data_IF_450287213639
#
_entry.id   IF_450287213639
#
_cell.length_a   1.000
_cell.length_b   1.000
_cell.length_c   1.000
_cell.angle_alpha   90.00
_cell.angle_beta   90.00
_cell.angle_gamma   90.00
#
_symmetry.space_group_name_H-M   'P 1'
#
loop_
_entity.id
_entity.type
_entity.pdbx_description
1 polymer ?
#
# COMPACT_ATOMS: atom_id res chain seq x y z
N UNK A 1 -28.40 -37.04 34.41
CA UNK A 1 -27.98 -36.41 33.96
C UNK A 1 -26.61 -36.12 33.57
N UNK A 2 -25.87 -36.42 32.94
CA UNK A 2 -24.25 -36.99 33.08
C UNK A 2 -23.82 -36.34 33.15
N UNK A 3 -22.57 -35.77 34.21
CA UNK A 3 -21.39 -34.79 34.59
C UNK A 3 -20.54 -34.85 32.80
N UNK A 4 -20.13 -35.40 32.11
CA UNK A 4 -19.49 -35.04 30.92
C UNK A 4 -19.86 -34.07 30.00
N UNK A 5 -22.16 -33.98 29.90
CA UNK A 5 -22.55 -33.14 29.28
C UNK A 5 -22.06 -31.44 29.87
N UNK A 6 -21.93 -31.35 31.53
CA UNK A 6 -21.82 -29.97 32.27
C UNK A 6 -20.33 -29.20 31.59
N UNK A 7 -19.26 -30.60 31.90
CA UNK A 7 -18.06 -30.14 31.63
C UNK A 7 -17.96 -29.86 30.78
N UNK A 8 -18.50 -29.82 29.39
CA UNK A 8 -18.37 -29.56 28.08
C UNK A 8 -18.79 -28.56 27.66
N UNK A 9 -19.97 -28.09 28.62
CA UNK A 9 -20.53 -26.76 28.41
C UNK A 9 -19.63 -25.64 29.41
N UNK A 10 -19.17 -25.73 30.34
CA UNK A 10 -18.28 -25.16 31.15
C UNK A 10 -17.62 -24.64 30.13
N UNK A 11 -16.61 -25.48 29.94
CA UNK A 11 -14.66 -25.18 28.56
C UNK A 11 -15.53 -24.55 27.43
N UNK A 12 -16.54 -24.43 27.23
CA UNK A 12 -17.50 -23.80 26.28
C UNK A 12 -17.86 -22.15 26.65
N UNK A 13 -18.14 -22.44 27.91
CA UNK A 13 -18.58 -20.40 29.02
C UNK A 13 -17.87 -20.24 29.09
N UNK A 14 -16.55 -21.09 29.47
CA UNK A 14 -15.30 -20.17 30.25
C UNK A 14 -14.20 -20.31 29.23
N UNK A 15 -14.54 -20.07 28.11
CA UNK A 15 -12.63 -19.41 27.60
C UNK A 15 -12.21 -18.58 29.00
N UNK A 16 -11.49 -18.51 29.51
CA UNK A 16 -10.63 -17.00 29.92
C UNK A 16 -10.53 -16.14 29.64
N UNK A 17 -11.67 -14.86 29.67
CA UNK A 17 -11.57 -13.73 28.89
C UNK A 17 -10.11 -13.69 28.34
N UNK A 18 -9.88 -13.55 27.17
CA UNK A 18 -8.80 -13.43 26.25
C UNK A 18 -8.13 -11.80 27.14
N UNK A 19 -7.35 -12.18 27.85
CA UNK A 19 -6.61 -11.40 28.42
C UNK A 19 -5.84 -10.07 27.41
N UNK A 20 -6.68 -8.91 27.91
CA UNK A 20 -6.66 -7.85 26.89
C UNK A 20 -4.75 -7.03 27.03
N UNK A 21 -4.15 -8.89 27.26
CA UNK A 21 -2.97 -8.07 26.88
C UNK A 21 -2.72 -6.60 25.53
N UNK A 22 -2.52 -5.62 26.20
CA UNK A 22 -2.27 -4.48 25.18
C UNK A 22 -1.42 -5.32 24.62
N UNK A 23 -1.59 -5.41 23.54
CA UNK A 23 -0.93 -5.78 22.12
C UNK A 23 0.09 -5.03 21.98
N UNK A 24 1.53 -5.51 21.93
CA UNK A 24 2.53 -4.26 22.39
C UNK A 24 2.54 -3.56 21.10
N UNK A 25 1.93 -1.88 21.31
CA UNK A 25 1.80 -1.43 20.83
C UNK A 25 2.65 -1.04 19.60
N UNK A 26 2.27 -1.43 18.37
CA UNK A 26 4.33 -1.64 17.51
C UNK A 26 3.95 0.53 17.26
N UNK A 27 5.15 0.66 17.47
CA UNK A 27 4.76 2.36 17.66
C UNK A 27 4.86 2.39 16.06
N UNK A 28 3.89 3.32 16.20
CA UNK A 28 3.26 4.55 15.28
C UNK A 28 4.37 5.05 14.60
N UNK A 29 5.54 4.92 14.09
CA UNK A 29 6.92 5.10 13.48
C UNK A 29 6.89 4.51 12.27
N UNK A 30 6.02 3.36 12.50
CA UNK A 30 5.29 2.79 10.53
C UNK A 30 5.20 3.54 9.75
N UNK A 31 3.91 4.65 10.20
CA UNK A 31 3.47 5.74 9.59
C UNK A 31 4.24 6.47 8.32
N UNK A 32 5.61 6.84 8.93
CA UNK A 32 6.03 7.77 8.42
C UNK A 32 6.97 7.10 7.70
N UNK A 33 7.48 5.80 8.04
CA UNK A 33 8.08 4.93 7.23
C UNK A 33 7.45 4.48 5.65
N UNK A 34 6.21 4.07 5.79
CA UNK A 34 5.72 4.11 4.63
C UNK A 34 5.47 5.15 3.71
N UNK A 35 4.92 6.35 4.18
CA UNK A 35 5.06 7.10 3.24
C UNK A 35 6.69 7.29 2.82
N UNK A 36 7.27 7.21 3.14
CA UNK A 36 8.82 7.26 2.31
C UNK A 36 8.60 6.29 1.30
N UNK A 37 8.34 4.68 1.96
CA UNK A 37 8.44 3.99 0.78
C UNK A 37 7.67 4.12 -0.33
N UNK A 38 6.66 4.91 -0.57
CA UNK A 38 5.46 4.97 -1.03
C UNK A 38 6.03 5.73 -2.08
N UNK A 39 6.29 7.10 -1.85
CA UNK A 39 7.14 7.91 -2.60
C UNK A 39 8.18 7.73 -3.50
N UNK A 40 9.26 7.16 -2.50
CA UNK A 40 9.98 5.98 -3.71
C UNK A 40 9.15 5.52 -4.88
N UNK A 41 8.68 4.37 -4.48
CA UNK A 41 7.63 3.97 -5.21
C UNK A 41 7.45 4.67 -6.85
N UNK A 42 6.89 5.85 -6.41
CA UNK A 42 6.53 6.86 -7.18
C UNK A 42 7.39 7.61 -8.15
N UNK A 43 8.62 8.08 -7.24
CA UNK A 43 9.97 8.71 -7.77
C UNK A 43 10.55 7.52 -8.60
N UNK A 44 9.95 6.04 -8.66
CA UNK A 44 11.00 5.49 -9.24
C UNK A 44 10.03 5.05 -11.10
N UNK A 45 8.97 5.12 -10.48
CA UNK A 45 7.47 4.53 -11.34
C UNK A 45 7.98 6.45 -12.41
N UNK A 46 8.22 7.42 -12.19
CA UNK A 46 8.14 8.43 -12.86
C UNK A 46 9.41 8.67 -13.62
N UNK A 47 10.69 7.95 -12.79
CA UNK A 47 11.69 8.17 -13.70
C UNK A 47 11.75 6.65 -14.53
N UNK A 48 11.60 5.73 -14.57
CA UNK A 48 11.09 4.76 -15.31
C UNK A 48 10.63 4.73 -16.55
N UNK A 49 8.67 5.80 -16.43
CA UNK A 49 8.35 6.47 -17.59
C UNK A 49 8.73 7.17 -18.15
N UNK A 50 9.81 8.19 -17.45
CA UNK A 50 10.48 9.35 -18.45
C UNK A 50 11.58 8.62 -19.60
N UNK A 51 12.32 7.76 -18.82
CA UNK A 51 13.52 7.20 -19.07
C UNK A 51 13.01 6.57 -19.98
N UNK A 52 12.33 5.34 -19.68
CA UNK A 52 11.08 4.83 -21.00
C UNK A 52 10.96 5.60 -22.16
N UNK A 53 9.97 6.44 -21.77
CA UNK A 53 9.52 7.36 -23.00
C UNK A 53 10.59 8.22 -23.75
N UNK A 54 11.80 8.43 -23.23
CA UNK A 54 13.18 8.86 -24.21
C UNK A 54 13.77 8.01 -25.02
N UNK A 55 14.16 6.44 -24.37
CA UNK A 55 13.98 5.25 -25.10
C UNK A 55 13.76 4.91 -25.77
N UNK A 56 12.38 5.06 -26.01
CA UNK A 56 11.24 5.18 -26.95
C UNK A 56 11.07 5.99 -28.33
N UNK A 57 11.28 7.36 -27.52
CA UNK A 57 11.37 8.56 -28.60
C UNK A 57 13.16 8.65 -29.17
N UNK A 58 13.93 8.24 -28.82
CA UNK A 58 15.28 7.58 -29.54
C UNK A 58 15.00 6.75 -30.73
N UNK A 59 14.49 5.54 -30.16
CA UNK A 59 14.56 4.22 -31.05
C UNK A 59 13.48 4.69 -32.18
N UNK A 60 12.56 5.55 -31.90
CA UNK A 60 11.45 5.63 -32.94
C UNK A 60 12.32 7.13 -33.75
N UNK A 61 13.22 7.73 -33.52
CA UNK A 61 13.80 8.99 -34.16
C UNK A 61 13.20 10.14 -34.30
N UNK A 62 12.33 10.25 -33.60
CA UNK A 62 10.76 10.98 -33.37
C UNK A 62 11.62 12.29 -33.20
N UNK A 63 11.46 13.67 -33.71
CA UNK A 63 12.14 14.93 -33.87
C UNK A 63 11.28 15.68 -32.40
N UNK A 64 10.29 15.22 -32.12
CA UNK A 64 9.70 15.53 -31.06
C UNK A 64 9.17 15.09 -30.18
N UNK A 65 9.91 14.94 -29.09
CA UNK A 65 9.83 13.72 -27.91
C UNK A 65 8.27 13.15 -27.11
N UNK A 66 7.27 13.11 -27.74
CA UNK A 66 6.10 12.93 -27.72
C UNK A 66 5.43 11.13 -26.56
N UNK A 67 6.27 10.70 -26.58
CA UNK A 67 6.39 9.61 -25.50
C UNK A 67 7.37 10.05 -24.60
N UNK A 68 7.99 10.20 -24.48
CA UNK A 68 8.71 11.01 -22.66
C UNK A 68 7.76 12.06 -22.51
N UNK A 69 6.61 13.21 -23.16
CA UNK A 69 5.72 13.56 -22.43
C UNK A 69 4.55 12.72 -22.37
N UNK A 70 3.95 11.68 -22.72
CA UNK A 70 3.00 10.92 -22.33
C UNK A 70 3.34 10.06 -21.67
N UNK A 71 4.46 9.57 -21.17
CA UNK A 71 4.96 9.15 -19.75
C UNK A 71 4.99 9.67 -18.85
N UNK A 72 5.52 11.51 -19.04
CA UNK A 72 5.74 12.19 -18.17
C UNK A 72 3.97 12.16 -17.66
N UNK A 73 3.14 12.51 -18.70
CA UNK A 73 1.74 12.84 -18.12
C UNK A 73 1.12 11.54 -17.36
N UNK A 74 1.01 10.21 -18.08
CA UNK A 74 1.13 9.65 -17.34
C UNK A 74 1.94 8.81 -15.92
N UNK A 75 3.22 9.28 -15.65
CA UNK A 75 3.44 8.77 -14.52
C UNK A 75 2.60 9.95 -13.14
N UNK A 76 2.39 11.22 -13.71
CA UNK A 76 2.09 12.47 -12.96
C UNK A 76 -0.01 11.81 -12.60
N UNK A 77 -0.46 11.11 -13.60
CA UNK A 77 -1.88 11.02 -13.11
C UNK A 77 -1.55 9.39 -12.67
N UNK A 78 -1.31 8.52 -12.45
CA UNK A 78 -0.58 7.62 -11.72
C UNK A 78 -0.84 7.85 -10.31
N UNK A 79 0.60 8.88 -10.37
CA UNK A 79 1.10 9.54 -9.01
C UNK A 79 -0.17 10.20 -7.82
N UNK A 80 -0.77 11.38 -8.58
CA UNK A 80 -1.97 11.67 -8.14
C UNK A 80 -3.39 10.86 -7.41
N UNK A 81 -3.39 10.21 -8.73
CA UNK A 81 -4.66 9.27 -8.96
C UNK A 81 -4.20 8.68 -7.21
N UNK A 82 -3.19 7.75 -7.09
CA UNK A 82 -2.63 7.02 -5.99
C UNK A 82 -2.66 7.58 -4.99
N UNK A 83 -2.36 9.22 -5.02
CA UNK A 83 -2.33 10.18 -3.77
C UNK A 83 -4.08 10.53 -3.08
N UNK A 84 -4.82 10.53 -4.35
CA UNK A 84 -5.88 11.21 -3.95
C UNK A 84 -6.66 9.61 -3.05
N UNK A 85 -6.40 8.71 -3.64
CA UNK A 85 -7.07 7.20 -3.10
C UNK A 85 -6.27 7.09 -1.75
N UNK A 86 -5.35 7.45 -1.59
CA UNK A 86 -4.43 7.08 -0.56
C UNK A 86 -4.95 7.76 0.82
N UNK A 87 -5.20 9.33 0.57
CA UNK A 87 -5.73 10.14 1.42
C UNK A 87 -7.37 9.91 1.73
N UNK A 88 -7.92 9.98 0.44
CA UNK A 88 -9.49 9.23 0.73
C UNK A 88 -9.57 8.23 1.49
N UNK A 89 -9.15 7.18 1.63
CA UNK A 89 -9.38 5.75 1.98
C UNK A 89 -7.66 5.51 2.65
N UNK A 90 -7.50 5.40 3.72
CA UNK A 90 -6.27 5.64 4.02
C UNK A 90 -6.00 3.42 4.93
N UNK A 91 -7.01 3.21 4.45
CA UNK A 91 -7.15 1.86 5.16
C UNK A 91 -7.05 0.88 3.98
N UNK A 92 -6.99 1.17 2.27
CA UNK A 92 -6.87 -0.04 1.44
C UNK A 92 -5.85 -0.56 1.07
N UNK A 93 -4.82 -0.32 2.26
CA UNK A 93 -3.58 -0.84 1.53
C UNK A 93 -2.86 -1.72 2.86
#
# INVERSE_FOLDING_TARGET
MTKTHLKKWLTKKYQPLKVLTPQPNKPSYNKYAKFSALAFQWIILFVGLSLGGNWIDKYLTTHFPLFTLIGVFLALFIIFYSLYKLVTNPDSD
#
